data_IF_678919432686
#
_entry.id   IF_678919432686
#
_cell.length_a   1.000
_cell.length_b   1.000
_cell.length_c   1.000
_cell.angle_alpha   90.00
_cell.angle_beta   90.00
_cell.angle_gamma   90.00
#
_symmetry.space_group_name_H-M   'P 1'
#
loop_
_entity.id
_entity.type
_entity.pdbx_description
1 polymer ?
#
# COMPACT_ATOMS: atom_id res chain seq x y z
N UNK A 1 51.51 51.54 -46.79
CA UNK A 1 51.69 50.30 -47.93
C UNK A 1 50.38 49.26 -47.05
N UNK A 2 49.82 48.89 -48.54
CA UNK A 2 48.47 48.20 -47.97
C UNK A 2 47.61 47.12 -46.68
N UNK A 3 46.42 47.52 -46.66
CA UNK A 3 45.33 46.80 -46.52
C UNK A 3 45.18 45.49 -45.94
N UNK A 4 44.11 44.83 -45.26
CA UNK A 4 42.94 45.11 -45.29
C UNK A 4 42.57 43.80 -44.17
N UNK A 5 41.66 44.17 -43.45
CA UNK A 5 40.09 43.66 -43.37
C UNK A 5 40.27 41.84 -42.60
N UNK A 6 39.10 41.58 -42.23
CA UNK A 6 37.93 41.48 -41.68
C UNK A 6 37.96 40.52 -40.03
N UNK A 7 37.10 40.26 -39.83
CA UNK A 7 35.51 40.61 -39.53
C UNK A 7 34.36 40.27 -38.03
N UNK A 8 33.55 40.85 -38.03
CA UNK A 8 32.51 40.25 -36.83
C UNK A 8 32.55 40.11 -35.40
N UNK A 9 32.10 41.15 -34.32
CA UNK A 9 30.98 40.75 -34.05
C UNK A 9 30.55 39.70 -33.55
N UNK A 10 30.04 40.14 -32.31
CA UNK A 10 29.04 40.25 -31.45
C UNK A 10 28.21 39.98 -29.92
N UNK A 11 28.13 39.97 -28.95
CA UNK A 11 27.32 39.94 -28.16
C UNK A 11 27.63 38.79 -26.92
N UNK A 12 27.77 39.48 -25.72
CA UNK A 12 27.27 38.85 -24.55
C UNK A 12 27.30 37.23 -24.33
N UNK A 13 27.64 36.38 -23.16
CA UNK A 13 26.67 36.04 -22.39
C UNK A 13 26.96 35.58 -20.58
N UNK A 14 26.47 36.26 -19.98
CA UNK A 14 26.34 36.20 -18.84
C UNK A 14 26.78 34.75 -18.10
N UNK A 15 27.76 34.60 -17.36
CA UNK A 15 27.67 33.58 -16.79
C UNK A 15 26.35 33.23 -15.69
N UNK A 16 25.40 32.61 -16.84
CA UNK A 16 24.58 31.88 -15.94
C UNK A 16 24.95 30.78 -15.64
N UNK A 17 25.85 30.61 -14.65
CA UNK A 17 25.30 29.40 -13.21
C UNK A 17 23.76 29.07 -13.30
N UNK A 18 23.55 28.25 -14.31
CA UNK A 18 22.19 27.21 -14.45
C UNK A 18 22.25 26.78 -13.13
N UNK A 19 21.53 26.54 -12.62
CA UNK A 19 21.06 25.52 -11.72
C UNK A 19 20.56 24.46 -12.52
N UNK A 20 21.23 23.83 -13.01
CA UNK A 20 20.21 22.76 -13.82
C UNK A 20 19.05 22.20 -13.03
N UNK A 21 17.89 22.51 -13.15
CA UNK A 21 16.58 22.32 -12.71
C UNK A 21 16.92 20.71 -13.26
N UNK A 22 16.97 19.67 -12.42
CA UNK A 22 16.94 18.23 -12.33
C UNK A 22 15.42 17.68 -12.33
N UNK A 23 15.28 17.61 -13.51
CA UNK A 23 13.37 17.43 -13.58
C UNK A 23 13.28 15.78 -13.73
N UNK A 24 14.70 15.03 -12.91
CA UNK A 24 14.41 13.61 -12.54
C UNK A 24 13.53 13.20 -12.20
N UNK A 25 12.29 12.33 -12.43
CA UNK A 25 11.22 11.56 -11.72
C UNK A 25 11.79 10.46 -11.26
N UNK A 26 12.24 10.37 -9.65
CA UNK A 26 12.67 9.52 -8.89
C UNK A 26 11.95 8.83 -8.21
N UNK A 27 11.76 7.61 -8.05
CA UNK A 27 10.96 6.28 -6.82
C UNK A 27 11.11 7.16 -6.06
N UNK A 28 9.64 7.00 -5.29
CA UNK A 28 9.59 7.74 -3.69
C UNK A 28 8.61 6.22 -3.03
N UNK A 29 9.02 5.62 -1.94
CA UNK A 29 8.55 5.07 -1.15
C UNK A 29 7.30 5.92 -0.37
N UNK A 30 6.00 5.20 -0.15
CA UNK A 30 5.14 5.77 0.51
C UNK A 30 4.59 4.75 1.31
N UNK A 31 4.90 4.81 2.84
CA UNK A 31 3.94 3.54 3.53
C UNK A 31 2.76 4.12 4.38
N UNK A 32 1.52 3.30 4.09
CA UNK A 32 0.58 3.61 4.51
C UNK A 32 0.29 2.38 5.77
N UNK A 33 -0.48 2.82 7.05
CA UNK A 33 -1.16 1.85 8.05
C UNK A 33 -2.15 1.82 7.32
N UNK A 34 -2.81 0.96 7.52
CA UNK A 34 -4.55 0.72 7.49
C UNK A 34 -5.55 1.69 8.41
N UNK A 35 -6.34 2.25 7.99
CA UNK A 35 -7.22 3.25 9.01
C UNK A 35 -8.16 2.28 9.96
N UNK A 36 -8.42 0.98 9.09
CA UNK A 36 -9.24 0.25 9.57
C UNK A 36 -9.03 -1.44 9.29
N UNK A 37 -8.85 -1.85 10.50
CA UNK A 37 -8.50 -3.58 10.49
C UNK A 37 -9.29 -4.37 11.61
N UNK A 38 -10.16 -5.71 10.67
CA UNK A 38 -11.02 -6.50 11.54
C UNK A 38 -11.29 -7.67 10.94
N UNK A 39 -11.77 -8.76 11.72
CA UNK A 39 -12.19 -10.02 11.12
C UNK A 39 -13.52 -10.73 11.56
N UNK A 40 -14.27 -11.30 10.94
CA UNK A 40 -15.50 -11.56 11.26
C UNK A 40 -15.45 -13.34 11.29
N UNK A 41 -16.67 -13.55 11.98
CA UNK A 41 -16.67 -15.18 12.07
C UNK A 41 -18.56 -15.42 12.11
N UNK A 42 -18.51 -16.50 11.53
CA UNK A 42 -19.87 -16.83 11.08
C UNK A 42 -20.51 -17.44 12.41
N UNK A 43 -21.77 -17.59 12.00
CA UNK A 43 -22.52 -17.92 13.76
C UNK A 43 -21.44 -17.92 15.09
N UNK A 44 -21.41 -16.05 15.69
CA UNK A 44 -21.27 -15.72 16.79
C UNK A 44 -22.30 -14.62 16.16
N UNK A 45 -23.18 -14.75 17.74
CA UNK A 45 -24.00 -13.14 17.96
C UNK A 45 -22.95 -12.25 18.24
N UNK A 46 -22.80 -11.22 16.95
CA UNK A 46 -22.45 -9.82 16.93
C UNK A 46 -20.96 -9.77 17.37
N UNK A 47 -20.16 -10.79 17.72
CA UNK A 47 -18.63 -10.25 18.64
C UNK A 47 -17.81 -9.34 17.36
N UNK A 48 -17.23 -8.40 17.87
CA UNK A 48 -16.65 -7.35 17.16
C UNK A 48 -14.99 -7.38 17.66
N UNK A 49 -14.22 -7.85 16.24
CA UNK A 49 -12.98 -7.93 16.53
C UNK A 49 -11.75 -7.29 16.04
N UNK A 50 -12.73 -5.96 15.89
CA UNK A 50 -11.37 -4.87 15.68
C UNK A 50 -10.61 -4.28 16.54
N UNK A 51 -10.46 -4.49 18.11
CA UNK A 51 -9.67 -4.92 18.67
C UNK A 51 -8.70 -6.06 18.68
N UNK A 52 -8.59 -6.98 18.15
CA UNK A 52 -8.22 -7.92 18.46
C UNK A 52 -6.58 -7.95 17.92
N UNK A 53 -5.79 -8.43 18.19
CA UNK A 53 -4.36 -8.17 17.66
C UNK A 53 -3.68 -8.85 16.62
N UNK A 54 -4.79 -9.35 16.14
CA UNK A 54 -4.56 -10.71 14.64
C UNK A 54 -6.01 -10.19 14.42
N UNK A 55 -5.83 -10.49 12.91
CA UNK A 55 -6.56 -10.94 11.70
C UNK A 55 -6.19 -12.82 11.47
N UNK A 56 -7.74 -12.95 11.01
CA UNK A 56 -7.67 -14.33 11.11
C UNK A 56 -8.83 -14.38 9.58
N UNK A 57 -7.62 -15.83 8.65
CA UNK A 57 -8.76 -15.95 7.64
C UNK A 57 -8.82 -17.42 7.79
N UNK A 58 -9.88 -18.21 8.15
CA UNK A 58 -10.13 -20.07 7.76
C UNK A 58 -11.41 -20.33 7.48
N UNK A 59 -11.40 -20.89 6.75
CA UNK A 59 -12.71 -21.85 6.45
C UNK A 59 -13.57 -22.93 7.44
N UNK A 60 -12.67 -23.53 7.89
CA UNK A 60 -13.22 -24.23 9.47
C UNK A 60 -14.03 -23.67 9.97
N UNK A 61 -13.52 -22.16 10.82
CA UNK A 61 -14.75 -21.40 11.40
C UNK A 61 -15.04 -20.44 10.64
N UNK A 62 -15.11 -20.42 9.24
CA UNK A 62 -15.50 -19.19 9.02
C UNK A 62 -15.28 -17.83 9.10
N UNK A 63 -14.32 -17.71 9.23
CA UNK A 63 -13.66 -16.34 9.33
C UNK A 63 -12.85 -15.41 7.83
N UNK A 64 -13.03 -13.85 7.93
CA UNK A 64 -12.59 -13.45 6.91
C UNK A 64 -12.30 -12.29 7.57
N UNK A 65 -11.09 -11.68 6.71
CA UNK A 65 -10.05 -10.45 7.26
C UNK A 65 -10.66 -9.53 6.11
N UNK A 66 -10.71 -8.18 7.32
CA UNK A 66 -10.77 -7.20 6.29
C UNK A 66 -10.08 -6.06 6.36
N UNK A 67 -9.24 -5.11 5.36
CA UNK A 67 -8.38 -4.19 5.63
C UNK A 67 -9.02 -2.97 5.03
N UNK A 68 -8.51 -1.53 5.69
CA UNK A 68 -9.44 -0.27 5.02
C UNK A 68 -7.91 0.21 5.09
N UNK A 69 -7.31 1.27 3.62
CA UNK A 69 -6.28 2.18 3.56
C UNK A 69 -7.24 3.09 2.95
N UNK A 70 -6.62 4.66 3.79
CA UNK A 70 -6.84 5.81 2.81
C UNK A 70 -5.52 6.37 2.05
N UNK A 71 -5.41 6.32 0.75
CA UNK A 71 -4.15 6.49 -0.28
C UNK A 71 -4.58 8.09 0.01
N UNK A 72 -3.37 8.80 0.06
CA UNK A 72 -3.63 10.27 0.33
C UNK A 72 -3.12 11.10 -1.70
N UNK A 73 -3.63 12.09 -1.68
CA UNK A 73 -2.69 12.63 -3.07
C UNK A 73 -1.31 12.35 -3.13
N UNK A 74 -0.58 11.52 -4.32
CA UNK A 74 0.78 11.47 -4.53
C UNK A 74 1.09 12.51 -5.65
N UNK A 75 2.48 13.18 -4.95
CA UNK A 75 3.45 13.71 -5.94
C UNK A 75 2.84 13.69 -7.16
N UNK A 76 3.23 12.08 -8.12
CA UNK A 76 3.14 11.85 -9.42
C UNK A 76 2.09 9.96 -9.29
N UNK A 77 2.24 9.86 -10.21
CA UNK A 77 1.60 8.18 -10.11
C UNK A 77 1.88 7.12 -9.31
N UNK A 78 0.84 6.66 -9.16
CA UNK A 78 1.54 5.13 -8.36
C UNK A 78 2.01 4.48 -9.80
N UNK A 79 3.21 3.50 -9.49
CA UNK A 79 3.75 3.05 -10.10
C UNK A 79 3.91 1.26 -9.72
N UNK A 80 4.01 1.21 -8.02
CA UNK A 80 3.75 -0.06 -7.98
C UNK A 80 2.52 0.16 -6.56
N UNK A 81 2.05 -0.59 -5.94
CA UNK A 81 1.37 -1.07 -4.82
C UNK A 81 1.48 -2.05 -4.28
N UNK A 82 2.06 -2.11 -2.87
CA UNK A 82 2.38 -4.00 -2.52
C UNK A 82 1.27 -3.74 -1.04
N UNK A 83 -0.02 -4.40 -0.97
CA UNK A 83 0.05 -5.11 0.85
C UNK A 83 0.98 -6.10 1.09
N UNK A 84 1.12 -5.48 2.59
CA UNK A 84 2.33 -6.36 2.89
C UNK A 84 1.83 -6.60 4.31
N UNK A 85 1.87 -8.00 4.73
CA UNK A 85 1.13 -8.83 5.82
C UNK A 85 1.89 -9.89 6.82
N UNK A 86 1.86 -10.06 8.01
CA UNK A 86 2.75 -10.49 8.57
C UNK A 86 2.50 -11.84 9.33
N UNK A 87 2.34 -13.06 8.93
CA UNK A 87 1.87 -14.34 9.73
C UNK A 87 2.55 -14.72 10.53
N UNK A 88 1.79 -14.56 11.85
CA UNK A 88 2.26 -15.02 12.80
C UNK A 88 1.78 -16.53 12.86
N UNK A 89 0.43 -16.94 12.50
CA UNK A 89 0.49 -18.26 12.23
C UNK A 89 0.30 -18.49 10.71
N UNK A 90 1.11 -19.80 10.12
CA UNK A 90 1.20 -19.64 8.58
C UNK A 90 -0.10 -21.00 8.06
N UNK A 91 -0.14 -20.87 6.71
CA UNK A 91 -1.14 -21.84 6.16
C UNK A 91 -1.03 -22.75 5.46
N UNK A 92 -1.24 -24.11 5.04
CA UNK A 92 -0.61 -24.96 3.42
C UNK A 92 -1.82 -24.13 2.40
N UNK A 93 -2.23 -23.54 2.75
CA UNK A 93 -2.70 -22.46 1.42
C UNK A 93 -3.53 -21.35 2.11
N UNK A 94 -2.91 -20.16 1.84
CA UNK A 94 -3.11 -18.79 2.47
C UNK A 94 -4.49 -18.01 2.00
N UNK A 95 -4.83 -17.42 2.62
CA UNK A 95 -5.91 -16.15 1.66
C UNK A 95 -5.87 -15.54 0.53
N UNK A 96 -7.10 -15.59 -0.55
CA UNK A 96 -6.79 -14.60 -1.71
C UNK A 96 -7.38 -13.90 -0.91
N UNK A 97 -6.78 -12.28 -1.51
CA UNK A 97 -7.26 -11.07 -2.26
C UNK A 97 -8.05 -10.62 -2.75
N UNK A 98 -9.28 -9.87 -1.86
CA UNK A 98 -10.11 -9.59 -2.77
C UNK A 98 -10.13 -7.97 -2.41
N UNK A 99 -11.00 -7.34 -3.61
CA UNK A 99 -11.19 -6.44 -3.59
C UNK A 99 -12.72 -5.99 -2.82
N UNK A 100 -12.91 -4.82 -2.38
CA UNK A 100 -14.32 -4.76 -1.07
C UNK A 100 -14.65 -3.55 -0.89
N UNK A 101 -15.88 -3.30 -0.33
CA UNK A 101 -16.42 -2.30 0.01
C UNK A 101 -15.59 -1.36 0.70
N UNK A 102 -15.89 0.04 1.17
CA UNK A 102 -15.11 0.90 1.89
C UNK A 102 -16.00 1.27 2.93
N UNK A 103 -17.16 1.14 3.23
CA UNK A 103 -18.18 2.17 4.10
C UNK A 103 -18.34 1.45 5.43
N UNK A 104 -17.45 0.88 6.08
CA UNK A 104 -17.27 0.53 7.61
C UNK A 104 -16.36 0.67 8.37
N UNK A 105 -16.34 1.00 9.88
CA UNK A 105 -15.28 0.36 10.73
C UNK A 105 -15.51 -0.69 11.60
N UNK A 106 -14.33 -0.78 11.83
CA UNK A 106 -13.54 -2.17 12.96
C UNK A 106 -14.38 -2.09 13.83
N UNK A 107 -14.76 -1.24 14.37
CA UNK A 107 -15.68 -0.96 15.96
C UNK A 107 -17.06 -0.96 15.83
N UNK A 108 -17.42 -1.55 14.52
CA UNK A 108 -19.23 -2.01 14.35
C UNK A 108 -19.06 -3.19 13.35
N UNK A 109 -17.70 -3.74 13.27
CA UNK A 109 -17.83 -4.72 11.64
C UNK A 109 -18.43 -6.24 12.42
N UNK A 110 -19.54 -6.73 12.05
CA UNK A 110 -19.70 -7.73 12.08
C UNK A 110 -20.10 -9.14 11.22
N UNK A 111 -20.26 -10.06 11.47
CA UNK A 111 -20.33 -11.33 10.28
C UNK A 111 -21.72 -10.64 9.44
N UNK A 112 -22.76 -9.98 9.70
CA UNK A 112 -24.00 -9.55 8.97
C UNK A 112 -24.14 -8.35 8.16
N UNK A 113 -22.86 -7.28 9.03
CA UNK A 113 -22.37 -6.33 8.28
C UNK A 113 -21.29 -5.62 7.76
N UNK A 114 -20.95 -7.17 6.88
CA UNK A 114 -19.29 -7.31 6.43
C UNK A 114 -19.27 -6.87 5.05
N UNK A 115 -18.12 -6.05 4.86
CA UNK A 115 -17.75 -5.37 3.48
C UNK A 115 -18.06 -6.42 2.25
N UNK A 116 -18.38 -6.25 1.10
CA UNK A 116 -19.25 -6.60 0.10
C UNK A 116 -17.99 -7.25 -1.18
N UNK A 117 -17.25 -8.24 -1.46
CA UNK A 117 -16.37 -8.15 -2.21
C UNK A 117 -17.04 -7.64 -3.76
N UNK A 118 -16.22 -6.58 -4.19
CA UNK A 118 -16.42 -6.34 -5.28
C UNK A 118 -16.29 -6.58 -6.63
N UNK A 119 -15.23 -7.48 -6.99
CA UNK A 119 -14.33 -8.21 -8.12
C UNK A 119 -13.78 -9.51 -8.13
N UNK A 120 -12.80 -9.93 -8.97
CA UNK A 120 -12.23 -11.36 -8.65
C UNK A 120 -11.19 -10.74 -7.93
N UNK A 121 -10.47 -12.44 -7.60
CA UNK A 121 -8.91 -11.97 -6.58
C UNK A 121 -7.87 -11.19 -7.39
N UNK A 122 -7.63 -10.30 -6.51
CA UNK A 122 -6.41 -9.35 -6.81
C UNK A 122 -5.06 -10.01 -7.03
N UNK A 123 -4.72 -11.73 -5.73
CA UNK A 123 -3.82 -11.90 -6.07
C UNK A 123 -4.39 -13.87 -5.12
N UNK A 124 -3.18 -14.47 -5.05
CA UNK A 124 -3.42 -15.88 -4.22
C UNK A 124 -1.77 -15.95 -4.20
N UNK A 125 -1.57 -16.14 -3.11
CA UNK A 125 -0.31 -16.57 -2.40
C UNK A 125 0.36 -17.55 -2.07
N UNK A 126 -0.84 -19.11 -2.07
CA UNK A 126 -0.77 -20.37 -1.93
C UNK A 126 -0.18 -20.25 -0.64
N UNK A 127 0.66 -21.53 0.16
CA UNK A 127 1.60 -21.67 0.87
C UNK A 127 2.17 -20.35 1.50
N UNK A 128 1.66 -19.91 3.16
CA UNK A 128 2.14 -18.94 3.96
C UNK A 128 2.71 -20.06 5.29
N UNK A 129 4.57 -19.45 5.00
CA UNK A 129 4.98 -20.02 6.35
C UNK A 129 4.92 -19.32 7.70
N UNK A 130 4.40 -19.58 8.62
CA UNK A 130 5.25 -19.52 9.79
C UNK A 130 6.13 -18.25 10.23
N UNK A 131 5.59 -17.11 10.60
CA UNK A 131 6.73 -15.71 11.05
C UNK A 131 7.29 -15.48 9.34
N UNK A 132 6.30 -15.02 8.51
CA UNK A 132 6.99 -14.78 7.15
C UNK A 132 6.12 -13.65 6.90
N UNK A 133 6.15 -12.69 5.87
CA UNK A 133 5.70 -11.31 5.46
C UNK A 133 5.26 -12.15 3.90
N UNK A 134 3.96 -12.30 3.53
CA UNK A 134 3.15 -12.44 3.02
C UNK A 134 2.34 -10.99 1.79
N UNK A 135 2.92 -10.75 0.73
CA UNK A 135 2.62 -9.70 -0.06
C UNK A 135 1.80 -9.98 -1.30
N UNK A 136 1.00 -9.12 -1.84
CA UNK A 136 0.02 -8.78 -2.52
C UNK A 136 0.53 -7.88 -3.69
N UNK A 137 0.88 -8.28 -4.85
CA UNK A 137 0.97 -6.41 -5.98
C UNK A 137 -0.67 -6.47 -5.88
N UNK A 138 -0.85 -5.39 -5.32
CA UNK A 138 -2.01 -4.64 -5.97
C UNK A 138 -2.14 -3.55 -6.80
N UNK A 139 -1.02 -3.31 -7.85
CA UNK A 139 -0.77 -2.82 -8.05
C UNK A 139 -1.61 -2.08 -9.53
N UNK A 140 -2.56 -3.22 -9.58
CA UNK A 140 -3.43 -2.91 -10.99
C UNK A 140 -4.91 -1.90 -10.21
N UNK A 141 -5.06 -2.13 -9.11
CA UNK A 141 -6.44 -1.63 -7.92
C UNK A 141 -6.01 0.06 -7.65
N UNK A 142 -4.91 -0.28 -6.87
CA UNK A 142 -4.38 0.72 -6.07
C UNK A 142 -3.71 1.93 -7.23
N UNK A 143 -4.60 2.80 -8.06
CA UNK A 143 -3.87 3.55 -9.22
C UNK A 143 -4.08 5.10 -8.75
N UNK A 144 -4.10 5.04 -7.68
CA UNK A 144 -4.56 7.10 -7.09
C UNK A 144 -4.73 7.08 -5.94
N UNK A 145 -5.42 8.46 -5.39
CA UNK A 145 -6.43 8.78 -4.46
C UNK A 145 -7.57 8.49 -4.09
N UNK A 146 -7.64 8.03 -2.96
CA UNK A 146 -8.92 7.60 -2.24
C UNK A 146 -8.92 6.20 -1.25
N UNK A 147 -10.36 6.06 -0.80
CA UNK A 147 -10.37 4.85 0.05
C UNK A 147 -9.95 3.11 -0.79
N UNK A 148 -9.03 2.58 -0.27
CA UNK A 148 -9.14 1.18 -0.48
C UNK A 148 -10.02 -0.19 0.43
N UNK A 149 -10.84 -0.77 0.04
CA UNK A 149 -11.06 -1.62 0.85
C UNK A 149 -10.22 -3.35 0.36
N UNK A 150 -9.94 -4.34 1.26
CA UNK A 150 -9.38 -5.73 0.96
C UNK A 150 -10.02 -6.59 1.54
N UNK A 151 -10.29 -7.72 1.01
CA UNK A 151 -10.73 -8.69 1.64
C UNK A 151 -9.78 -10.35 1.73
N UNK A 152 -9.71 -10.39 2.78
CA UNK A 152 -8.74 -11.92 2.73
C UNK A 152 -9.80 -13.17 3.23
N UNK A 153 -10.03 -13.77 1.83
CA UNK A 153 -10.62 -15.30 1.99
C UNK A 153 -9.79 -16.42 1.52
N UNK A 154 -9.96 -17.13 2.34
CA UNK A 154 -9.51 -18.50 1.95
C UNK A 154 -10.74 -19.80 1.93
N UNK A 155 -10.23 -20.51 1.17
CA UNK A 155 -10.55 -21.86 1.02
C UNK A 155 -10.23 -22.98 2.00
N UNK A 156 -8.93 -23.02 2.41
CA UNK A 156 -8.37 -23.78 3.25
C UNK A 156 -8.94 -23.78 4.77
N UNK A 157 -9.20 -25.31 5.58
CA UNK A 157 -9.30 -25.23 6.69
C UNK A 157 -8.05 -25.32 7.69
N UNK A 158 -7.03 -24.91 7.42
CA UNK A 158 -5.87 -24.98 8.50
C UNK A 158 -5.80 -22.89 7.51
N UNK A 159 -6.39 -22.24 8.81
CA UNK A 159 -6.09 -21.06 8.90
C UNK A 159 -4.93 -20.13 8.68
N UNK A 160 -4.95 -19.09 8.77
CA UNK A 160 -3.97 -17.92 8.90
C UNK A 160 -4.18 -17.22 9.94
N UNK A 161 -3.46 -16.50 10.55
CA UNK A 161 -3.15 -15.64 12.02
C UNK A 161 -1.93 -14.51 11.38
N UNK A 162 -2.74 -13.13 10.69
CA UNK A 162 -2.08 -12.11 10.70
C UNK A 162 -1.47 -10.94 11.46
N UNK A 163 -0.91 -10.46 12.17
CA UNK A 163 -0.50 -9.36 12.48
C UNK A 163 -1.71 -8.18 12.49
N UNK A 164 -2.39 -7.58 13.45
CA UNK A 164 -3.43 -6.64 13.25
C UNK A 164 -2.62 -4.76 13.70
N UNK A 165 -3.45 -3.91 13.25
CA UNK A 165 -2.78 -2.72 13.48
C UNK A 165 -2.91 -2.51 15.48
N UNK A 166 -3.65 -3.23 15.88
CA UNK A 166 -3.57 -3.53 17.11
C UNK A 166 -2.03 -4.11 18.05
N UNK A 167 -1.24 -5.29 17.09
CA UNK A 167 -0.56 -5.54 17.52
C UNK A 167 1.01 -5.04 17.91
N UNK A 168 1.33 -4.91 19.03
CA UNK A 168 2.29 -4.94 20.05
C UNK A 168 3.32 -4.49 19.17
N UNK A 169 4.05 -5.37 18.27
CA UNK A 169 4.62 -4.99 17.30
C UNK A 169 4.13 -4.45 16.49
N UNK A 170 4.24 -2.97 16.15
CA UNK A 170 4.20 -2.00 15.35
C UNK A 170 4.86 -2.30 13.75
N UNK A 171 5.82 -2.95 13.90
CA UNK A 171 6.43 -3.22 12.42
C UNK A 171 6.18 -4.59 11.85
N UNK A 172 4.99 -5.34 12.57
CA UNK A 172 4.49 -6.38 12.08
C UNK A 172 2.97 -6.08 10.98
N UNK A 173 2.19 -4.41 12.03
CA UNK A 173 0.95 -4.24 11.53
C UNK A 173 1.37 -4.07 9.74
N UNK A 174 -0.12 -4.50 9.71
CA UNK A 174 -0.35 -4.47 7.97
C UNK A 174 -0.10 -2.67 7.22
N UNK A 175 0.78 -3.14 6.08
CA UNK A 175 0.94 -1.77 5.61
C UNK A 175 0.41 -2.00 3.73
N UNK A 176 0.16 -0.80 3.17
CA UNK A 176 -0.19 -0.25 1.75
C UNK A 176 1.39 0.48 1.33
N UNK A 177 2.00 -0.50 1.00
CA UNK A 177 3.61 0.21 0.33
C UNK A 177 3.50 0.72 -0.94
N UNK A 178 3.08 2.04 -1.55
CA UNK A 178 2.98 2.69 -2.79
C UNK A 178 4.65 3.13 -3.09
N UNK A 179 5.22 2.91 -4.65
CA UNK A 179 6.07 3.47 -4.92
C UNK A 179 5.36 4.58 -5.96
N UNK A 180 5.61 5.37 -5.81
CA UNK A 180 5.22 6.33 -7.00
C UNK A 180 6.48 7.50 -7.38
N UNK A 181 6.45 8.02 -8.77
CA UNK A 181 7.52 9.02 -9.02
C UNK A 181 7.11 10.47 -8.58
N UNK A 182 7.92 11.65 -8.09
CA UNK A 182 8.33 12.34 -7.77
C UNK A 182 8.93 13.23 -8.10
N UNK A 183 9.18 14.35 -8.38
CA UNK A 183 10.17 15.16 -8.58
C UNK A 183 11.78 15.28 -7.53
N UNK A 184 12.75 14.90 -7.99
CA UNK A 184 13.67 14.99 -7.07
C UNK A 184 13.48 16.62 -6.24
N UNK A 185 13.72 16.23 -5.02
CA UNK A 185 13.65 17.35 -4.08
C UNK A 185 15.42 18.14 -3.89
N UNK A 186 15.16 18.87 -4.67
CA UNK A 186 16.76 20.52 -4.40
C UNK A 186 16.53 20.72 -3.89
N UNK A 187 18.02 20.16 -3.16
CA UNK A 187 18.29 20.74 -1.83
C UNK A 187 18.98 21.93 -1.91
N UNK A 188 18.71 22.86 -2.52
CA UNK A 188 19.65 24.54 -2.35
C UNK A 188 19.39 24.76 -1.05
N UNK A 189 20.04 24.18 0.29
CA UNK A 189 20.38 24.99 0.98
C UNK A 189 21.14 26.32 0.62
N UNK A 190 20.59 27.69 0.55
CA UNK A 190 21.73 28.72 0.27
C UNK A 190 22.53 28.96 2.14
N UNK A 191 23.63 28.52 1.56
CA UNK A 191 24.79 28.41 2.53
C UNK A 191 25.19 30.08 2.72
N UNK A 192 25.35 31.27 3.79
CA UNK A 192 25.64 32.25 3.29
C UNK A 192 26.84 32.76 3.54
#
# INVERSE_FOLDING_TARGET
MLLARCGGETSDMAGSSRCQESSALEPRQVDLAPTDDAYVQEGQEQPLFGAERKLVADNLSRRSAFLRFEVPAQPGPVRRATLRLYAMDGSTDGPKLYPATTAWSEDSLTWSQQPSVTGGPLGDVGDVPHGSWVEYDVTSFVTGSGPYGFALITESRNGVDFASKEHVRLEWAPRLTLSVEAPASEDCAAHP
#
